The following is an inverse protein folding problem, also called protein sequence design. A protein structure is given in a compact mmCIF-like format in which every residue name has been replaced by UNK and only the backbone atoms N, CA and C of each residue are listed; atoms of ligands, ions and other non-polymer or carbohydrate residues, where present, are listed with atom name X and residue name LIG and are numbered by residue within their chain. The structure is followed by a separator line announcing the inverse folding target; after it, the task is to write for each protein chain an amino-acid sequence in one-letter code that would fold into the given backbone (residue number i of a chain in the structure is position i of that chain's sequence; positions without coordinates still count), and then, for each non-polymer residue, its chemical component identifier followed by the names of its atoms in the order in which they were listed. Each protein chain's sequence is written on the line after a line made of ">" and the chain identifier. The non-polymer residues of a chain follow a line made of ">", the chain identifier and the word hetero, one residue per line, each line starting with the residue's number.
data_IF_363025489043
#
_entry.id   IF_363025489043
#
_cell.length_a   1.000
_cell.length_b   1.000
_cell.length_c   1.000
_cell.angle_alpha   90.00
_cell.angle_beta   90.00
_cell.angle_gamma   90.00
#
_symmetry.space_group_name_H-M   'P 1'
#
loop_
_entity.id
_entity.type
_entity.pdbx_description
1 polymer ?
#
# COMPACT_ATOMS: atom_id res chain seq x y z
N UNK A 1 -2.84 5.38 19.63
CA UNK A 1 -2.21 4.32 19.54
C UNK A 1 -1.63 3.87 18.54
N UNK A 2 -0.93 3.82 17.80
CA UNK A 2 0.22 3.36 16.92
C UNK A 2 -0.16 2.07 15.91
N UNK A 3 -0.32 2.27 14.36
CA UNK A 3 -0.67 0.92 13.77
C UNK A 3 0.91 0.62 13.76
N UNK A 4 1.87 1.10 13.14
CA UNK A 4 2.80 0.86 12.82
C UNK A 4 3.89 0.83 14.08
N UNK A 5 5.04 0.74 14.46
CA UNK A 5 6.16 1.00 14.95
C UNK A 5 6.99 0.09 14.46
N UNK A 6 8.31 1.09 14.15
CA UNK A 6 9.81 0.79 13.52
C UNK A 6 10.81 1.40 14.86
N UNK A 7 11.51 0.11 15.33
CA UNK A 7 12.68 0.57 16.06
C UNK A 7 14.18 0.41 15.70
N UNK A 8 15.12 1.11 15.23
CA UNK A 8 16.33 0.37 15.48
C UNK A 8 16.61 -0.42 14.09
N UNK A 9 15.52 -0.72 13.43
CA UNK A 9 15.75 -1.72 12.05
C UNK A 9 17.23 -1.52 11.20
N UNK A 10 17.62 -2.66 11.50
CA UNK A 10 18.62 -2.91 10.83
C UNK A 10 18.72 -3.90 9.36
N UNK A 11 18.90 -3.85 8.24
CA UNK A 11 18.54 -4.91 6.63
C UNK A 11 19.91 -5.00 5.97
N UNK A 12 20.34 -5.58 5.77
CA UNK A 12 21.01 -6.02 4.73
C UNK A 12 21.07 -6.83 3.60
N UNK A 13 20.97 -6.57 2.34
CA UNK A 13 21.36 -7.93 1.57
C UNK A 13 22.41 -8.14 1.25
N UNK A 14 22.81 -9.62 1.57
CA UNK A 14 23.96 -9.87 1.97
C UNK A 14 25.40 -9.15 2.74
N UNK A 15 26.01 -8.57 1.99
CA UNK A 15 27.24 -8.17 2.55
C UNK A 15 26.65 -5.98 2.71
N UNK A 16 25.63 -6.17 1.98
CA UNK A 16 25.63 -4.48 1.29
C UNK A 16 24.25 -4.52 2.34
N UNK A 17 24.45 -3.54 3.65
CA UNK A 17 23.72 -2.66 4.22
C UNK A 17 22.77 -1.89 3.82
N UNK A 18 21.66 -1.92 3.75
CA UNK A 18 20.76 -0.97 3.00
C UNK A 18 19.66 -0.38 4.28
N UNK A 19 19.34 -0.97 5.15
CA UNK A 19 18.86 -0.04 6.38
C UNK A 19 19.88 -0.04 7.51
N UNK A 20 20.21 1.36 8.29
CA UNK A 20 20.74 1.45 9.19
C UNK A 20 20.20 2.48 10.30
N UNK A 21 19.64 1.41 11.57
CA UNK A 21 18.47 1.76 12.43
C UNK A 21 17.88 3.14 11.82
N UNK A 22 17.08 2.30 11.48
CA UNK A 22 15.42 3.31 10.88
C UNK A 22 14.90 3.26 11.66
N UNK A 23 14.54 4.40 12.59
CA UNK A 23 13.02 4.55 13.62
C UNK A 23 11.93 5.33 13.09
N UNK A 24 10.46 4.99 13.41
CA UNK A 24 9.45 5.70 12.75
C UNK A 24 8.50 4.96 13.42
N UNK A 25 7.25 5.83 13.76
CA UNK A 25 6.02 5.41 13.70
C UNK A 25 4.93 6.00 12.99
N UNK A 26 3.60 5.20 12.66
CA UNK A 26 2.57 5.42 12.04
C UNK A 26 1.68 5.68 12.93
N UNK A 27 0.93 6.47 13.60
CA UNK A 27 0.03 6.43 14.63
C UNK A 27 -1.34 6.32 13.65
N UNK A 28 -2.42 5.86 14.46
CA UNK A 28 -3.77 5.87 14.00
C UNK A 28 -4.47 7.03 13.16
N UNK A 29 -4.57 6.59 11.65
CA UNK A 29 -5.33 7.70 11.23
C UNK A 29 -4.67 9.35 10.58
N UNK A 30 -2.82 8.36 10.61
CA UNK A 30 -2.00 8.98 10.32
C UNK A 30 -1.96 9.02 8.19
N UNK A 31 -1.49 10.26 7.28
CA UNK A 31 -1.20 10.05 6.31
C UNK A 31 0.45 10.31 6.61
N UNK A 32 1.56 9.65 6.52
CA UNK A 32 2.95 9.94 6.32
C UNK A 32 3.42 9.19 5.39
N UNK A 33 4.47 9.77 4.93
CA UNK A 33 5.11 9.57 3.42
C UNK A 33 6.71 9.78 3.44
N UNK A 34 7.13 8.79 3.34
CA UNK A 34 8.45 8.41 3.26
C UNK A 34 9.16 8.94 1.78
N UNK A 35 10.43 9.66 1.69
CA UNK A 35 10.67 10.24 0.98
C UNK A 35 12.23 9.36 0.76
N UNK A 36 13.09 10.07 -0.64
CA UNK A 36 14.49 9.27 -0.54
C UNK A 36 14.74 9.13 -1.71
N UNK A 37 15.61 9.06 -2.35
CA UNK A 37 16.37 8.71 -3.54
C UNK A 37 16.02 7.26 -4.14
N UNK A 38 16.01 6.84 -5.14
CA UNK A 38 16.05 5.44 -5.55
C UNK A 38 17.12 4.90 -4.97
N UNK A 39 17.43 3.31 -4.32
CA UNK A 39 18.00 2.86 -3.45
C UNK A 39 18.46 2.81 -1.96
N UNK A 40 18.01 3.96 -1.72
CA UNK A 40 17.48 4.49 -0.25
C UNK A 40 17.09 3.56 0.96
N UNK A 41 16.42 2.32 0.31
CA UNK A 41 15.86 1.50 1.48
C UNK A 41 14.72 1.26 1.49
N UNK A 42 13.55 1.99 0.43
CA UNK A 42 12.15 2.70 1.10
C UNK A 42 11.34 1.43 0.83
N UNK A 43 11.49 0.72 -0.80
CA UNK A 43 10.57 -0.83 -0.55
C UNK A 43 10.97 -1.85 -0.26
N UNK A 44 12.52 -1.74 0.46
CA UNK A 44 12.91 -2.59 1.37
C UNK A 44 12.54 -2.88 2.68
N UNK A 45 11.81 -1.37 3.46
CA UNK A 45 11.04 -0.75 4.55
C UNK A 45 9.59 -1.02 3.85
N UNK A 46 9.30 -1.16 3.42
CA UNK A 46 7.66 -1.87 3.04
C UNK A 46 7.76 -3.22 2.93
N UNK A 47 8.48 -3.93 2.32
CA UNK A 47 8.90 -5.37 2.36
C UNK A 47 9.00 -6.49 3.74
N UNK A 48 10.16 -5.34 4.77
CA UNK A 48 10.05 -6.09 5.87
C UNK A 48 8.88 -5.88 6.90
N UNK A 49 8.16 -4.51 6.60
CA UNK A 49 6.69 -4.02 7.34
C UNK A 49 5.54 -5.21 6.79
N UNK A 50 6.27 -5.89 5.55
CA UNK A 50 5.02 -7.35 5.15
C UNK A 50 5.52 -8.57 5.77
N UNK A 51 6.32 -8.59 6.25
CA UNK A 51 7.51 -10.15 5.93
C UNK A 51 7.97 -10.96 5.24
N UNK A 52 7.96 -9.93 3.89
CA UNK A 52 8.36 -10.57 2.72
C UNK A 52 9.91 -10.50 2.48
N UNK A 53 10.63 -10.10 3.84
CA UNK A 53 11.69 -9.69 4.21
C UNK A 53 11.68 -10.09 5.90
N UNK A 54 13.31 -10.81 5.97
CA UNK A 54 13.06 -11.05 7.73
C UNK A 54 14.31 -10.02 8.33
N UNK A 55 14.28 -8.66 8.80
CA UNK A 55 15.19 -7.98 9.60
C UNK A 55 16.19 -8.64 10.24
N UNK A 56 17.84 -8.20 10.05
CA UNK A 56 18.90 -8.35 10.70
C UNK A 56 18.79 -7.86 12.22
N UNK A 57 18.34 -7.04 12.90
CA UNK A 57 18.04 -6.66 13.85
C UNK A 57 16.52 -4.76 14.17
N UNK A 58 16.72 -4.37 15.19
CA UNK A 58 15.89 -3.70 15.67
C UNK A 58 14.40 -4.02 15.70
N UNK A 59 13.35 -3.61 15.99
CA UNK A 59 11.87 -4.35 16.40
C UNK A 59 10.95 -3.57 15.30
N UNK A 60 10.06 -4.16 14.59
CA UNK A 60 8.54 -3.73 13.91
C UNK A 60 7.25 -4.57 15.44
N UNK A 61 6.73 -3.38 15.17
CA UNK A 61 5.44 -3.92 15.86
C UNK A 61 4.39 -3.22 14.85
N UNK A 62 3.45 -4.59 14.65
CA UNK A 62 1.73 -4.08 14.16
C UNK A 62 0.91 -4.13 14.64
N UNK A 63 -0.07 -2.94 15.25
CA UNK A 63 -0.94 -2.77 15.95
C UNK A 63 -0.54 -3.22 17.38
N UNK A 64 0.37 -3.26 17.98
CA UNK A 64 1.02 -3.08 19.30
C UNK A 64 1.73 -4.60 19.09
N UNK A 65 1.56 -5.41 18.43
CA UNK A 65 1.83 -6.90 18.13
C UNK A 65 3.46 -6.93 17.28
N UNK A 66 4.52 -7.85 18.15
CA UNK A 66 5.77 -7.85 17.14
C UNK A 66 5.57 -8.48 15.96
N UNK A 67 6.12 -8.20 15.16
CA UNK A 67 6.31 -8.61 13.32
C UNK A 67 5.48 -10.04 13.42
N UNK A 68 6.98 -10.86 14.32
CA UNK A 68 7.38 -12.11 14.03
C UNK A 68 5.82 -12.95 14.70
N UNK A 69 5.03 -12.48 15.57
CA UNK A 69 3.65 -13.07 16.01
C UNK A 69 2.85 -12.61 15.37
N UNK A 70 2.62 -11.70 14.15
CA UNK A 70 1.78 -10.83 13.86
C UNK A 70 1.24 -11.70 12.92
N UNK A 71 -0.48 -11.64 12.85
CA UNK A 71 -0.82 -12.56 11.92
C UNK A 71 -2.19 -12.11 11.15
N UNK A 72 -2.84 -10.64 11.60
CA UNK A 72 -3.64 -10.45 10.94
C UNK A 72 -3.46 -9.38 9.60
N UNK A 73 -2.92 -10.34 8.77
CA UNK A 73 -2.31 -9.20 7.48
C UNK A 73 -3.98 -8.77 6.90
N UNK A 74 -4.81 -9.00 7.19
CA UNK A 74 -5.75 -8.81 6.55
C UNK A 74 -6.27 -7.49 6.88
N UNK A 75 -5.84 -6.51 8.07
CA UNK A 75 -5.76 -5.50 8.34
C UNK A 75 -4.79 -4.45 7.67
N UNK A 76 -3.74 -4.61 6.59
CA UNK A 76 -3.00 -3.86 5.80
C UNK A 76 -3.46 -4.29 4.66
N UNK A 77 -3.77 -2.78 4.37
CA UNK A 77 -3.56 -3.30 2.31
C UNK A 77 -2.47 -2.76 1.48
N UNK A 78 -1.93 -3.54 0.58
CA UNK A 78 -0.58 -3.01 0.21
C UNK A 78 -1.03 -3.10 -1.17
N UNK A 79 -0.63 -1.71 -2.27
CA UNK A 79 -0.27 -1.39 -3.27
C UNK A 79 1.21 -1.31 -4.13
N UNK A 80 1.45 -2.25 -4.48
CA UNK A 80 2.28 -2.53 -5.54
C UNK A 80 2.66 -0.98 -6.28
N UNK A 81 4.38 -1.11 -6.82
CA UNK A 81 4.64 0.13 -7.75
C UNK A 81 3.76 -0.79 -8.94
N UNK A 82 3.22 0.23 -10.16
CA UNK A 82 2.27 -0.14 -11.08
C UNK A 82 3.37 -1.07 -11.86
N UNK A 83 4.94 -0.96 -12.53
CA UNK A 83 5.71 -1.22 -13.57
C UNK A 83 5.21 -2.91 -13.43
N UNK A 84 5.25 -3.49 -12.47
CA UNK A 84 5.00 -4.82 -12.16
C UNK A 84 4.34 -5.18 -12.79
N UNK A 85 2.95 -4.45 -12.94
CA UNK A 85 1.11 -5.35 -13.08
C UNK A 85 1.05 -5.20 -14.87
N UNK A 86 1.37 -4.41 -15.22
CA UNK A 86 1.74 -4.48 -16.56
C UNK A 86 1.86 -5.32 -17.64
N UNK A 87 2.13 -6.16 -17.42
CA UNK A 87 2.41 -7.93 -17.40
C UNK A 87 1.92 -8.70 -17.53
N UNK A 88 0.25 -8.21 -16.72
CA UNK A 88 -0.68 -9.29 -16.49
C UNK A 88 -0.80 -9.71 -18.13
N UNK A 89 -0.57 -10.84 -18.83
CA UNK A 89 -0.77 -11.60 -19.59
C UNK A 89 -1.92 -12.22 -20.16
N UNK A 90 -3.17 -12.28 -19.12
CA UNK A 90 -4.13 -12.55 -18.93
C UNK A 90 -5.36 -11.42 -19.33
N UNK A 91 -6.26 -11.35 -19.68
CA UNK A 91 -7.54 -10.14 -19.44
C UNK A 91 -8.54 -10.20 -18.18
N UNK A 92 -7.78 -10.09 -17.16
CA UNK A 92 -8.60 -10.08 -15.92
C UNK A 92 -9.43 -8.85 -15.94
N UNK A 93 -10.63 -8.90 -15.46
CA UNK A 93 -11.37 -8.00 -15.24
C UNK A 93 -11.58 -6.87 -14.17
N UNK A 94 -11.43 -5.51 -13.87
CA UNK A 94 -11.35 -5.26 -12.52
C UNK A 94 -11.80 -5.99 -11.40
N UNK A 95 -12.84 -6.83 -11.68
CA UNK A 95 -14.09 -6.87 -10.50
C UNK A 95 -13.03 -8.46 -10.52
N UNK A 96 -13.02 -9.42 -11.41
CA UNK A 96 -11.77 -10.67 -10.93
C UNK A 96 -10.38 -10.12 -10.47
N UNK A 97 -10.01 -9.16 -10.92
CA UNK A 97 -8.83 -8.78 -10.49
C UNK A 97 -8.61 -8.47 -8.68
N UNK A 98 -9.63 -7.75 -8.35
CA UNK A 98 -9.79 -7.28 -6.86
C UNK A 98 -10.94 -8.64 -5.96
N UNK A 99 -11.64 -9.45 -6.69
CA UNK A 99 -12.02 -10.49 -6.00
C UNK A 99 -11.12 -11.41 -5.89
N UNK A 100 -9.94 -11.69 -6.18
CA UNK A 100 -9.12 -12.72 -6.03
C UNK A 100 -8.13 -12.46 -4.42
N UNK A 101 -8.23 -11.10 -4.12
CA UNK A 101 -7.66 -10.68 -2.66
C UNK A 101 -9.02 -11.25 -1.77
N UNK A 102 -9.93 -11.61 -2.29
CA UNK A 102 -10.55 -12.57 -1.01
C UNK A 102 -10.88 -13.79 -0.95
N UNK A 103 -9.83 -14.87 -1.75
CA UNK A 103 -9.67 -16.02 -1.99
C UNK A 103 -9.94 -16.52 -0.71
N UNK A 104 -9.50 -16.37 0.36
CA UNK A 104 -9.46 -17.36 1.92
C UNK A 104 -11.02 -17.49 1.94
N UNK A 105 -12.02 -16.55 1.48
CA UNK A 105 -13.35 -16.70 1.68
C UNK A 105 -13.97 -17.09 0.26
N UNK A 106 -13.72 -17.60 -0.20
CA UNK A 106 -13.99 -18.74 -1.37
C UNK A 106 -14.85 -19.75 -0.76
N UNK A 107 -15.46 -20.58 -1.41
CA UNK A 107 -16.05 -21.48 -1.13
C UNK A 107 -15.46 -23.03 -1.47
N UNK A 108 -15.52 -24.22 -0.43
CA UNK A 108 -14.87 -25.25 -0.68
C UNK A 108 -14.31 -25.21 -2.01
N UNK A 109 -14.82 -25.66 -3.35
CA UNK A 109 -14.44 -25.40 -4.50
C UNK A 109 -13.70 -23.88 -5.20
N UNK A 110 -13.24 -23.19 -4.73
CA UNK A 110 -12.64 -22.17 -4.78
C UNK A 110 -13.08 -21.50 -5.59
N UNK A 111 -14.38 -20.71 -5.08
CA UNK A 111 -15.24 -20.36 -5.96
C UNK A 111 -15.45 -19.14 -5.48
N UNK A 112 -15.43 -17.81 -5.46
CA UNK A 112 -16.43 -16.73 -5.22
C UNK A 112 -17.77 -16.93 -4.74
N UNK A 113 -17.99 -16.46 -3.93
CA UNK A 113 -19.36 -16.41 -3.33
C UNK A 113 -19.89 -15.31 -3.88
N UNK A 114 -21.46 -14.99 -4.05
CA UNK A 114 -22.08 -13.61 -4.14
C UNK A 114 -21.90 -12.81 -2.87
N UNK A 115 -21.33 -13.11 -1.59
CA UNK A 115 -20.66 -12.15 -0.86
C UNK A 115 -19.69 -11.45 -0.98
N UNK A 116 -18.72 -12.08 -1.95
CA UNK A 116 -17.31 -11.86 -2.48
C UNK A 116 -17.82 -10.97 -3.43
N UNK A 117 -18.69 -11.28 -4.62
CA UNK A 117 -19.03 -10.09 -5.88
C UNK A 117 -19.87 -8.57 -5.00
N UNK A 118 -20.97 -9.05 -4.61
CA UNK A 118 -20.70 -7.55 -3.31
C UNK A 118 -19.44 -6.70 -2.85
N UNK A 119 -19.05 -7.53 -2.04
CA UNK A 119 -17.83 -6.53 -1.35
C UNK A 119 -17.38 -6.07 -2.93
N UNK A 120 -16.99 -6.57 -3.28
CA UNK A 120 -16.29 -5.74 -4.75
C UNK A 120 -17.17 -4.69 -5.50
N UNK A 121 -18.02 -4.97 -5.43
CA UNK A 121 -18.88 -3.79 -6.34
C UNK A 121 -19.40 -2.38 -4.94
N UNK A 122 -19.52 -3.24 -3.25
CA UNK A 122 -19.61 -1.77 -2.70
C UNK A 122 -17.86 -1.16 -2.77
N UNK A 123 -16.90 -1.61 -2.67
CA UNK A 123 -15.44 -0.38 -2.73
C UNK A 123 -15.44 -0.34 -4.16
N UNK A 124 -15.95 -0.98 -5.37
CA UNK A 124 -15.80 0.27 -6.51
C UNK A 124 -16.92 1.22 -6.41
N UNK A 125 -17.98 1.21 -5.32
CA UNK A 125 -18.56 2.53 -5.52
C UNK A 125 -18.47 3.33 -4.96
N UNK A 126 -17.65 2.91 -3.26
CA UNK A 126 -16.96 4.01 -2.31
C UNK A 126 -16.13 4.69 -2.95
N UNK A 127 -15.55 4.27 -4.14
CA UNK A 127 -14.34 4.67 -4.75
C UNK A 127 -14.92 5.72 -6.37
N UNK A 128 -15.78 5.68 -6.41
CA UNK A 128 -16.58 6.15 -7.30
C UNK A 128 -15.81 5.48 -8.97
N UNK A 129 -16.08 4.52 -8.94
CA UNK A 129 -15.00 3.84 -10.36
C UNK A 129 -15.93 2.09 -10.36
N UNK A 130 -17.21 1.97 -10.62
CA UNK A 130 -18.47 1.27 -10.75
C UNK A 130 -17.94 1.07 -12.48
N UNK A 131 -17.87 1.97 -13.04
CA UNK A 131 -17.70 1.85 -14.85
C UNK A 131 -16.68 1.16 -14.77
N UNK A 132 -15.66 0.59 -14.21
CA UNK A 132 -14.29 0.19 -14.34
C UNK A 132 -14.94 -1.44 -13.73
N UNK A 133 -15.79 -1.84 -13.15
CA UNK A 133 -16.12 -3.23 -13.01
C UNK A 133 -15.18 -4.66 -14.11
N UNK A 134 -16.00 -3.98 -15.17
CA UNK A 134 -16.00 -5.23 -16.57
C UNK A 134 -14.62 -5.14 -17.17
N UNK A 135 -13.93 -3.80 -16.92
CA UNK A 135 -13.11 -3.05 -17.88
C UNK A 135 -11.82 -4.42 -17.95
N UNK A 136 -11.15 -4.87 -18.89
CA UNK A 136 -9.39 -5.62 -18.70
C UNK A 136 -8.87 -4.97 -18.10
N UNK A 137 -8.01 -5.13 -16.87
CA UNK A 137 -7.70 -4.50 -15.93
C UNK A 137 -6.00 -4.11 -16.88
N UNK A 138 -6.01 -4.90 -18.13
CA UNK A 138 -4.82 -4.72 -18.83
C UNK A 138 -5.05 -3.58 -20.07
N UNK A 139 -6.08 -2.77 -19.75
CA UNK A 139 -6.97 -1.61 -20.70
C UNK A 139 -7.29 -0.46 -20.37
N UNK A 140 -7.23 -0.81 -18.61
CA UNK A 140 -6.87 0.76 -18.23
C UNK A 140 -6.07 1.77 -18.44
N UNK A 141 -6.13 2.74 -18.24
CA UNK A 141 -5.42 3.93 -17.97
C UNK A 141 -4.31 3.56 -17.13
N UNK A 142 -3.27 4.51 -17.07
CA UNK A 142 -2.57 4.64 -15.35
C UNK A 142 -3.19 4.61 -14.20
N UNK A 143 -4.19 5.82 -14.55
CA UNK A 143 -4.81 6.23 -13.16
C UNK A 143 -6.33 5.18 -12.92
N UNK A 144 -6.56 4.87 -13.98
CA UNK A 144 -7.86 3.60 -13.30
C UNK A 144 -7.09 2.58 -12.63
N UNK A 145 -5.90 2.27 -13.29
CA UNK A 145 -5.41 1.25 -12.75
C UNK A 145 -5.00 1.29 -11.48
N UNK A 146 -4.25 2.59 -11.22
CA UNK A 146 -3.92 2.47 -9.97
C UNK A 146 -5.71 2.46 -8.71
N UNK A 147 -7.00 3.18 -9.05
CA UNK A 147 -7.68 3.26 -8.20
C UNK A 147 -8.37 1.79 -8.13
N UNK A 148 -8.32 0.85 -9.34
CA UNK A 148 -8.56 -0.53 -9.36
C UNK A 148 -7.82 -1.32 -8.38
N UNK A 149 -6.63 -1.10 -8.48
CA UNK A 149 -5.56 -1.20 -7.08
C UNK A 149 -5.45 -0.60 -5.95
N UNK A 150 -6.00 0.03 -5.70
CA UNK A 150 -7.35 0.93 -4.32
C UNK A 150 -7.97 -0.20 -3.87
N UNK A 151 -8.60 -0.24 -4.65
CA UNK A 151 -9.65 -1.29 -4.51
C UNK A 151 -9.59 -2.40 -4.14
N UNK A 152 -8.47 -3.74 -4.60
CA UNK A 152 -8.24 -4.55 -4.47
C UNK A 152 -7.19 -4.43 -2.81
N UNK A 153 -6.93 -3.53 -2.68
CA UNK A 153 -5.61 -3.01 -1.06
C UNK A 153 -7.12 -2.85 -0.14
N UNK A 154 -8.16 -2.43 -0.36
CA UNK A 154 -9.52 -2.03 0.44
C UNK A 154 -10.48 -3.47 0.58
N UNK A 155 -10.83 -4.01 -0.11
CA UNK A 155 -11.28 -5.17 0.38
C UNK A 155 -11.97 -5.32 0.84
N UNK A 156 -10.67 -5.80 1.82
CA UNK A 156 -10.80 -6.81 3.11
C UNK A 156 -10.90 -5.76 4.20
N UNK A 157 -11.63 -4.22 3.85
CA UNK A 157 -11.52 -3.30 5.05
C UNK A 157 -10.03 -3.68 5.96
N UNK A 158 -9.28 -2.79 5.38
CA UNK A 158 -8.05 -2.64 6.63
C UNK A 158 -7.63 -1.39 6.84
N UNK A 159 -6.65 -1.42 8.37
CA UNK A 159 -6.83 -0.07 8.85
C UNK A 159 -5.54 0.55 8.50
N UNK A 160 -4.56 0.00 7.43
CA UNK A 160 -3.76 0.52 7.15
C UNK A 160 -3.15 -0.12 5.47
N UNK A 161 -3.09 1.12 5.21
CA UNK A 161 -2.47 1.15 3.63
C UNK A 161 -1.16 1.19 3.45
N UNK A 162 -0.44 0.34 3.16
CA UNK A 162 0.78 0.69 2.19
C UNK A 162 1.03 0.95 0.68
N UNK A 163 1.73 2.12 0.45
CA UNK A 163 1.93 2.21 -1.33
C UNK A 163 3.03 2.51 -1.06
N UNK A 164 3.53 1.52 -2.51
CA UNK A 164 5.05 1.76 -3.08
C UNK A 164 5.00 2.69 -3.89
N UNK A 165 5.37 3.61 -4.51
CA UNK A 165 5.56 4.11 -5.22
C UNK A 165 4.49 4.50 -6.06
N UNK A 166 2.92 5.04 -5.70
CA UNK A 166 1.73 4.66 -6.85
C UNK A 166 1.55 5.56 -7.71
N UNK A 167 2.26 6.78 -7.91
CA UNK A 167 2.19 7.44 -8.60
C UNK A 167 2.84 7.56 -10.34
N UNK A 168 3.73 6.81 -10.30
CA UNK A 168 4.95 6.76 -10.80
C UNK A 168 4.37 6.57 -12.24
N UNK A 169 4.41 7.21 -13.21
CA UNK A 169 3.75 7.03 -14.73
C UNK A 169 2.56 7.61 -15.05
N UNK A 170 2.18 8.26 -14.42
CA UNK A 170 0.81 8.87 -13.86
C UNK A 170 1.00 9.88 -14.56
N UNK A 171 -0.48 10.39 -15.42
CA UNK A 171 -0.20 11.50 -15.58
C UNK A 171 -0.56 12.87 -14.32
N UNK A 172 -0.14 14.47 -14.55
CA UNK A 172 -0.62 14.89 -12.82
C UNK A 172 -2.16 15.14 -12.61
N UNK A 173 -3.48 14.69 -13.68
CA UNK A 173 -3.97 15.14 -13.13
C UNK A 173 -5.07 14.01 -12.61
N UNK A 174 -4.27 13.03 -12.78
CA UNK A 174 -4.79 11.55 -12.80
C UNK A 174 -4.05 11.04 -11.35
N UNK A 175 -2.47 12.01 -10.94
CA UNK A 175 -1.80 11.74 -9.34
C UNK A 175 -2.86 12.41 -9.03
N UNK A 176 -2.88 14.15 -9.25
CA UNK A 176 -3.68 14.63 -8.04
C UNK A 176 -5.03 13.98 -7.34
N UNK A 177 -6.01 13.43 -8.54
CA UNK A 177 -7.08 12.69 -8.30
C UNK A 177 -6.74 11.30 -7.15
N UNK A 178 -6.15 10.92 -7.80
CA UNK A 178 -5.69 9.90 -6.60
C UNK A 178 -5.31 10.25 -5.27
N UNK A 179 -4.11 11.00 -4.76
CA UNK A 179 -4.28 11.54 -3.93
C UNK A 179 -5.07 12.33 -3.07
N UNK A 180 -6.27 12.71 -4.01
CA UNK A 180 -7.56 13.48 -3.31
C UNK A 180 -8.17 12.09 -2.57
N UNK A 181 -8.57 11.30 -3.81
CA UNK A 181 -8.84 9.94 -2.87
C UNK A 181 -8.66 8.92 -2.03
N UNK A 182 -7.00 9.00 -1.75
CA UNK A 182 -6.47 8.67 -0.51
C UNK A 182 -6.62 9.38 0.72
N UNK A 183 -6.35 10.52 0.82
CA UNK A 183 -6.52 11.85 2.03
C UNK A 183 -8.27 11.54 2.10
N UNK A 184 -9.20 11.04 1.03
CA UNK A 184 -10.82 11.13 1.37
C UNK A 184 -11.09 9.59 2.42
N UNK A 185 -10.21 8.24 1.95
CA UNK A 185 -10.05 7.66 3.03
C UNK A 185 -9.53 7.57 3.96
N UNK A 186 -8.14 8.09 4.42
CA UNK A 186 -7.40 8.39 5.51
C UNK A 186 -8.58 9.40 6.26
N UNK A 187 -9.75 10.48 6.03
CA UNK A 187 -10.27 11.68 6.64
C UNK A 187 -11.39 10.76 7.30
N UNK A 188 -12.17 10.02 6.12
CA UNK A 188 -13.42 9.79 6.44
C UNK A 188 -13.52 8.75 6.84
N UNK A 189 -12.90 7.49 6.95
CA UNK A 189 -12.78 5.90 6.91
C UNK A 189 -11.26 5.92 8.00
N UNK A 190 -10.55 6.96 8.43
CA UNK A 190 -10.01 6.86 8.84
C UNK A 190 -8.83 5.61 9.28
N UNK A 191 -8.36 5.38 7.66
CA UNK A 191 -7.48 4.59 7.26
C UNK A 191 -5.91 5.22 7.88
N UNK A 192 -5.06 4.62 8.49
CA UNK A 192 -3.62 5.29 8.52
C UNK A 192 -2.98 4.94 6.81
N UNK A 193 -2.67 5.73 6.60
CA UNK A 193 -1.91 5.46 5.37
C UNK A 193 -0.12 5.79 5.32
N UNK A 194 1.00 4.70 5.02
CA UNK A 194 2.48 5.05 4.64
C UNK A 194 2.73 4.93 3.24
N UNK A 195 2.75 5.89 2.50
CA UNK A 195 3.14 6.17 0.73
C UNK A 195 4.29 6.04 0.95
N UNK A 196 5.10 5.37 0.27
CA UNK A 196 6.44 6.12 -0.16
C UNK A 196 6.39 6.76 -1.66
N UNK A 197 7.04 7.80 -1.69
CA UNK A 197 7.01 8.86 -3.06
C UNK A 197 8.75 9.85 -2.98
N UNK A 198 9.02 9.66 -4.67
CA UNK A 198 10.51 10.47 -4.28
C UNK A 198 9.71 11.68 -5.50
N UNK A 199 8.13 12.02 -5.47
CA UNK A 199 7.72 12.82 -6.30
C UNK A 199 6.69 14.05 -4.93
N UNK A 200 7.57 14.91 -4.53
CA UNK A 200 7.09 15.63 -3.25
C UNK A 200 6.13 16.65 -3.38
N UNK A 201 6.58 17.37 -5.19
CA UNK A 201 5.48 19.00 -4.95
C UNK A 201 3.91 18.76 -4.84
N UNK A 202 3.87 17.62 -5.31
CA UNK A 202 2.18 17.30 -5.59
C UNK A 202 1.55 16.59 -3.56
N UNK A 203 2.50 15.40 -3.35
CA UNK A 203 1.92 14.30 -2.33
C UNK A 203 2.27 15.44 -1.30
N UNK A 204 2.94 16.24 -0.55
CA UNK A 204 3.20 17.62 0.24
C UNK A 204 1.99 18.39 0.67
N UNK A 205 1.04 18.11 -0.49
CA UNK A 205 -0.73 19.45 -0.29
C UNK A 205 -1.79 17.97 0.45
N UNK A 206 -1.20 16.63 0.60
CA UNK A 206 -1.82 15.31 1.13
C UNK A 206 -1.57 15.00 2.57
N UNK A 207 -0.27 15.26 2.46
CA UNK A 207 0.43 13.94 3.63
C UNK A 207 0.28 15.51 4.85
N UNK A 208 0.27 14.38 6.37
CA UNK A 208 0.17 15.25 7.04
C UNK A 208 1.33 15.11 7.90
N UNK A 209 2.09 13.87 7.59
CA UNK A 209 3.83 14.14 8.02
C UNK A 209 4.46 13.51 7.23
N UNK A 210 5.88 13.46 6.83
CA UNK A 210 6.98 13.28 6.13
C UNK A 210 7.92 13.19 6.88
N UNK A 211 8.70 11.84 6.55
CA UNK A 211 10.11 11.73 6.66
C UNK A 211 11.02 11.35 5.81
N UNK A 212 12.53 11.20 5.51
CA UNK A 212 13.32 11.55 4.74
C UNK A 212 14.47 10.26 5.18
N UNK A 213 14.45 9.16 3.96
CA UNK A 213 15.53 8.41 4.11
C UNK A 213 16.55 8.80 3.52
N UNK A 214 18.04 8.77 3.57
CA UNK A 214 18.80 9.13 3.19
C UNK A 214 20.38 8.07 3.54
N UNK A 215 20.44 7.09 2.55
CA UNK A 215 21.55 6.28 3.09
C UNK A 215 21.21 5.25 3.82
N UNK A 216 20.04 4.94 3.80
CA UNK A 216 19.64 3.67 4.67
C UNK A 216 19.11 4.00 6.22
N UNK A 217 19.29 5.35 6.26
CA UNK A 217 18.95 6.42 7.24
C UNK A 217 17.82 7.36 7.65
N UNK A 218 17.20 8.21 8.63
CA UNK A 218 15.72 8.74 8.68
C UNK A 218 17.28 10.03 8.92
N UNK A 219 16.85 10.77 8.37
CA UNK A 219 17.61 12.17 8.11
C UNK A 219 16.89 13.54 8.48
N UNK A 220 15.64 13.12 8.04
CA UNK A 220 14.31 14.61 8.93
C UNK A 220 13.32 13.61 9.16
N UNK A 221 12.43 14.18 9.93
CA UNK A 221 11.27 13.20 10.50
C UNK A 221 9.98 14.55 10.90
#
# INVERSE_FOLDING_TARGET
>A
MKDIEVKDVVFSYGKDEVLNKVSFDLNKGDFLTIQGENGSGKSTLIKLILKDLKKDSGEIKLFGTNIEDFNAYSKIGYVPQVNDLNKLAFPVTGEEFVILNLYKKFNIFNRPSKKCYQKVRDIFEILNIENLLHIPFNQLSGGQAQKVMIARAMVNNPEVLLLDEPTVGVDEKSKRDFLKLLAQLNDKHKISILMISHEMDVVREFSKREIRIKNGRIVDA
#
